data_IF_335804517902
#
_entry.id   IF_335804517902
#
_cell.length_a   1.000
_cell.length_b   1.000
_cell.length_c   1.000
_cell.angle_alpha   90.00
_cell.angle_beta   90.00
_cell.angle_gamma   90.00
#
_symmetry.space_group_name_H-M   'P 1'
#
loop_
_entity.id
_entity.type
_entity.pdbx_description
1 polymer ?
#
# COMPACT_ATOMS: atom_id res chain seq x y z
N UNK A 1 -0.66 21.28 -18.16
CA UNK A 1 -0.36 20.56 -17.22
C UNK A 1 -2.04 20.22 -15.94
N UNK A 2 -2.58 21.46 -15.89
CA UNK A 2 -3.93 21.35 -15.60
C UNK A 2 -4.87 20.56 -16.53
N UNK A 3 -4.20 20.63 -17.76
CA UNK A 3 -5.62 19.79 -18.87
C UNK A 3 -5.30 17.97 -18.50
N UNK A 4 -4.40 17.66 -18.06
CA UNK A 4 -4.01 16.59 -17.51
C UNK A 4 -5.42 16.16 -16.13
N UNK A 5 -5.00 16.99 -15.42
CA UNK A 5 -6.37 16.92 -14.21
C UNK A 5 -7.61 16.96 -14.46
N UNK A 6 -7.74 17.50 -15.21
CA UNK A 6 -9.23 18.33 -15.99
C UNK A 6 -9.94 17.07 -17.00
N UNK A 7 -8.71 16.33 -17.51
CA UNK A 7 -9.18 14.89 -18.08
C UNK A 7 -9.82 13.60 -17.46
N UNK A 8 -9.13 13.94 -16.15
CA UNK A 8 -9.02 12.87 -14.88
C UNK A 8 -10.82 13.11 -14.14
N UNK A 9 -11.14 14.46 -14.30
CA UNK A 9 -12.32 14.79 -14.18
C UNK A 9 -13.15 14.54 -14.80
N UNK A 10 -13.57 14.36 -15.70
CA UNK A 10 -14.09 14.25 -17.08
C UNK A 10 -14.55 12.23 -17.07
N UNK A 11 -14.08 11.46 -16.94
CA UNK A 11 -13.85 10.02 -16.80
C UNK A 11 -14.02 9.41 -15.66
N UNK A 12 -15.58 10.36 -15.13
CA UNK A 12 -15.75 8.70 -13.89
C UNK A 12 -15.80 7.50 -14.31
N UNK A 13 -14.67 6.61 -14.22
CA UNK A 13 -15.21 5.37 -14.31
C UNK A 13 -15.69 4.64 -13.36
N UNK A 14 -16.81 4.17 -13.54
CA UNK A 14 -17.58 2.82 -12.87
C UNK A 14 -16.88 1.84 -12.90
N UNK A 15 -16.86 1.64 -10.96
CA UNK A 15 -15.97 0.46 -10.89
C UNK A 15 -17.09 -0.26 -10.74
N UNK A 16 -17.20 -1.72 -11.42
CA UNK A 16 -18.07 -3.17 -10.53
C UNK A 16 -17.12 -3.80 -10.05
N UNK A 17 -17.24 -4.31 -9.17
CA UNK A 17 -16.95 -4.92 -8.07
C UNK A 17 -17.83 -6.40 -8.59
N UNK A 18 -17.43 -7.42 -8.81
CA UNK A 18 -17.71 -8.88 -9.40
C UNK A 18 -18.02 -9.94 -7.87
N UNK A 19 -19.19 -10.03 -7.63
CA UNK A 19 -19.70 -10.92 -6.54
C UNK A 19 -20.01 -12.29 -7.42
N UNK A 20 -19.71 -13.47 -6.32
CA UNK A 20 -19.95 -14.97 -6.61
C UNK A 20 -21.62 -14.53 -7.76
N UNK A 21 -21.62 -16.11 -8.39
CA UNK A 21 -22.65 -16.32 -8.97
C UNK A 21 -24.17 -15.92 -8.01
N UNK A 22 -25.05 -14.83 -7.91
CA UNK A 22 -26.28 -14.44 -7.90
C UNK A 22 -26.35 -13.32 -6.92
N UNK A 23 -25.09 -12.39 -6.78
CA UNK A 23 -25.07 -11.25 -6.23
C UNK A 23 -25.48 -9.93 -7.27
N UNK A 24 -25.76 -9.01 -6.66
CA UNK A 24 -26.22 -7.87 -7.98
C UNK A 24 -24.58 -7.38 -7.51
N UNK A 25 -24.18 -7.05 -9.24
CA UNK A 25 -23.01 -6.07 -9.05
C UNK A 25 -23.21 -4.53 -8.31
N UNK A 26 -22.53 -3.86 -7.46
CA UNK A 26 -22.68 -2.58 -7.03
C UNK A 26 -21.95 -1.91 -7.75
N UNK A 27 -22.16 -0.91 -7.90
CA UNK A 27 -21.58 0.48 -9.08
C UNK A 27 -20.99 1.39 -7.84
N UNK A 28 -19.55 1.68 -7.76
CA UNK A 28 -19.37 2.53 -6.84
C UNK A 28 -18.58 3.68 -7.36
N UNK A 29 -18.28 4.88 -7.51
CA UNK A 29 -18.19 6.25 -7.91
C UNK A 29 -17.23 6.67 -7.16
N UNK A 30 -15.62 6.45 -7.46
CA UNK A 30 -14.57 6.85 -6.42
C UNK A 30 -13.96 8.12 -7.69
N UNK A 31 -13.77 8.98 -6.19
CA UNK A 31 -12.78 10.20 -6.28
C UNK A 31 -11.26 9.48 -6.53
N UNK A 32 -10.49 9.32 -7.41
CA UNK A 32 -9.05 8.95 -7.68
C UNK A 32 -8.58 9.86 -7.24
N UNK A 33 -8.38 11.30 -7.28
CA UNK A 33 -7.07 11.95 -7.03
C UNK A 33 -6.74 11.86 -5.60
N UNK A 34 -5.21 12.31 -5.35
CA UNK A 34 -5.13 12.31 -3.76
C UNK A 34 -5.57 13.51 -3.08
N UNK A 35 -5.79 13.54 -2.24
CA UNK A 35 -5.92 14.19 -0.60
C UNK A 35 -4.38 15.10 -1.03
N UNK A 36 -4.52 16.31 -1.17
CA UNK A 36 -3.00 17.20 -1.68
C UNK A 36 -3.18 17.60 -0.04
N UNK A 37 -4.04 18.19 0.93
CA UNK A 37 -4.03 18.66 1.71
C UNK A 37 -3.98 17.61 3.33
N UNK A 38 -3.10 16.26 2.61
CA UNK A 38 -2.97 15.26 3.98
C UNK A 38 -1.79 15.87 4.16
N UNK A 39 -0.46 16.35 3.91
CA UNK A 39 0.59 17.01 4.55
C UNK A 39 0.27 18.37 5.44
N UNK A 40 -1.29 19.06 5.38
CA UNK A 40 -1.06 20.22 6.27
C UNK A 40 -2.05 19.35 7.03
N UNK A 41 -3.49 18.65 6.99
CA UNK A 41 -4.05 17.57 7.99
C UNK A 41 -3.13 16.80 9.10
N UNK A 42 -2.12 16.36 8.17
CA UNK A 42 -1.51 15.46 9.79
C UNK A 42 -0.08 16.04 10.15
N UNK A 43 0.14 17.47 9.98
CA UNK A 43 1.03 18.22 10.32
C UNK A 43 0.63 19.73 10.72
N UNK A 44 -0.64 19.84 11.43
CA UNK A 44 -1.07 21.43 11.38
C UNK A 44 -0.40 22.45 11.91
N UNK A 45 0.34 21.83 12.78
CA UNK A 45 1.46 22.93 13.04
C UNK A 45 2.95 23.85 12.45
N UNK A 46 2.77 22.88 11.18
CA UNK A 46 4.56 23.27 10.13
C UNK A 46 3.77 23.62 8.98
N UNK A 47 4.48 24.75 8.31
CA UNK A 47 4.31 24.84 7.13
C UNK A 47 4.85 23.88 6.23
N UNK A 48 4.26 22.77 5.89
CA UNK A 48 4.79 22.18 5.15
C UNK A 48 4.69 22.84 3.21
N UNK A 49 4.50 23.71 3.36
CA UNK A 49 4.68 24.89 2.09
C UNK A 49 4.69 23.62 0.58
N UNK A 50 6.34 23.56 0.98
CA UNK A 50 6.76 22.65 -0.14
C UNK A 50 6.25 21.16 -0.68
N UNK A 51 5.74 20.63 0.74
CA UNK A 51 5.35 19.22 -0.16
C UNK A 51 3.60 19.08 -0.46
N UNK A 52 3.38 20.24 0.29
CA UNK A 52 1.83 20.25 0.03
C UNK A 52 1.40 21.11 -1.27
N UNK A 53 2.19 22.19 -1.96
CA UNK A 53 2.40 22.92 -3.26
C UNK A 53 3.08 22.21 -4.19
N UNK A 54 3.87 21.16 -4.11
CA UNK A 54 4.95 20.66 -5.47
C UNK A 54 4.92 19.22 -5.31
N UNK A 55 4.28 18.48 -4.03
CA UNK A 55 4.77 16.77 -4.11
C UNK A 55 3.33 15.92 -4.77
N UNK A 56 2.84 16.74 -5.63
CA UNK A 56 1.62 16.11 -6.08
C UNK A 56 1.28 16.39 -8.01
N UNK A 57 2.91 17.34 -8.37
CA UNK A 57 2.62 17.48 -9.46
C UNK A 57 3.91 17.88 -10.75
N UNK A 58 5.25 18.48 -9.20
CA UNK A 58 6.56 18.89 -9.96
C UNK A 58 7.02 17.77 -9.89
N UNK A 59 8.08 17.79 -10.98
CA UNK A 59 8.71 16.84 -11.83
C UNK A 59 9.90 16.17 -10.69
N UNK A 60 10.41 17.32 -9.63
CA UNK A 60 11.16 16.68 -8.58
C UNK A 60 10.64 15.34 -7.71
N UNK A 61 9.30 15.14 -7.53
CA UNK A 61 8.52 14.12 -6.66
C UNK A 61 8.09 13.16 -7.52
N UNK A 62 8.74 13.12 -8.91
CA UNK A 62 8.37 11.86 -9.89
C UNK A 62 8.17 10.50 -9.37
N UNK A 63 9.32 10.28 -8.68
CA UNK A 63 9.75 8.66 -8.29
C UNK A 63 9.84 8.73 -7.48
N UNK A 64 9.07 9.24 -6.28
CA UNK A 64 8.18 9.11 -5.07
C UNK A 64 7.31 8.85 -4.84
N UNK A 65 6.87 7.78 -3.44
CA UNK A 65 5.74 7.08 -3.84
C UNK A 65 4.26 7.91 -3.41
N UNK A 66 3.51 7.67 -4.24
CA UNK A 66 2.16 8.12 -3.89
C UNK A 66 1.50 8.05 -2.47
N UNK A 67 1.31 9.47 -1.90
CA UNK A 67 0.39 9.34 -0.86
C UNK A 67 -0.95 10.02 -0.50
N UNK A 68 -1.22 10.16 0.09
CA UNK A 68 -3.01 11.23 0.23
C UNK A 68 -3.83 10.48 -0.06
N UNK A 69 -3.89 8.92 -0.34
CA UNK A 69 -4.80 8.16 -1.04
C UNK A 69 -5.76 6.95 0.41
N UNK A 70 -6.23 6.45 -0.02
CA UNK A 70 -7.30 5.91 0.93
C UNK A 70 -7.18 4.92 0.45
N UNK A 71 -7.74 3.75 1.22
CA UNK A 71 -7.65 2.49 0.85
C UNK A 71 -8.57 2.43 -0.61
N UNK A 72 -9.50 2.81 -0.39
CA UNK A 72 -10.75 2.58 -1.47
C UNK A 72 -9.98 3.38 -3.04
N UNK A 73 -9.26 4.45 -2.96
CA UNK A 73 -8.56 5.14 -4.28
C UNK A 73 -7.68 3.89 -4.57
N UNK A 74 -6.67 3.58 -3.57
CA UNK A 74 -5.83 2.16 -3.70
C UNK A 74 -6.32 1.35 -4.79
N UNK A 75 -7.45 0.73 -4.16
CA UNK A 75 -8.12 -0.61 -4.45
C UNK A 75 -8.94 -0.15 -6.14
N UNK A 76 -9.43 0.99 -6.28
CA UNK A 76 -9.91 1.68 -7.53
C UNK A 76 -8.99 1.56 -8.50
N UNK A 77 -7.90 2.17 -7.82
CA UNK A 77 -6.37 2.47 -8.91
C UNK A 77 -5.91 1.04 -9.26
N UNK A 78 -6.02 -0.30 -8.81
CA UNK A 78 -5.67 -1.77 -8.57
C UNK A 78 -6.23 -2.29 -10.08
N UNK A 79 -7.87 -1.72 -9.56
CA UNK A 79 -8.89 -2.36 -11.12
C UNK A 79 -8.72 -1.60 -12.32
N UNK A 80 -8.63 -0.07 -12.19
CA UNK A 80 -8.05 0.57 -13.38
C UNK A 80 -6.85 0.26 -14.01
N UNK A 81 -6.11 -0.27 -13.04
CA UNK A 81 -4.40 -0.71 -13.77
C UNK A 81 -5.03 -2.39 -14.64
N UNK A 82 -6.02 -2.94 -14.16
CA UNK A 82 -6.06 -4.39 -14.34
C UNK A 82 -6.74 -3.61 -15.66
N UNK A 83 -7.80 -2.99 -16.21
CA UNK A 83 -8.38 -2.92 -17.25
C UNK A 83 -7.74 -1.99 -18.16
N UNK A 84 -7.00 -1.17 -18.00
CA UNK A 84 -5.47 -0.59 -18.43
C UNK A 84 -4.65 -1.72 -19.13
N UNK A 85 -4.33 -3.22 -18.57
CA UNK A 85 -3.52 -4.19 -18.60
C UNK A 85 -4.49 -4.82 -19.85
N UNK A 86 -5.91 -5.37 -19.77
CA UNK A 86 -6.62 -5.95 -20.29
C UNK A 86 -6.74 -5.24 -21.90
N UNK A 87 -7.03 -4.04 -21.95
CA UNK A 87 -7.07 -3.15 -23.27
C UNK A 87 -6.19 -3.63 -24.25
N UNK A 88 -4.76 -3.79 -23.57
CA UNK A 88 -3.86 -4.57 -24.34
C UNK A 88 -3.27 -5.94 -25.40
N UNK A 89 -4.52 -6.75 -24.08
CA UNK A 89 -4.51 -8.45 -24.38
C UNK A 89 -5.76 -8.40 -25.68
N UNK A 90 -4.93 -9.64 -26.16
CA UNK A 90 -6.28 -10.53 -27.09
C UNK A 90 -7.36 -11.06 -26.24
N UNK A 91 -8.78 -11.70 -26.51
CA UNK A 91 -9.92 -11.76 -26.00
C UNK A 91 -9.70 -13.54 -24.98
N UNK A 92 -8.80 -13.93 -26.38
CA UNK A 92 -8.39 -15.15 -25.51
C UNK A 92 -7.62 -15.11 -24.12
N UNK A 93 -6.28 -14.06 -24.37
CA UNK A 93 -5.57 -13.78 -23.16
C UNK A 93 -6.10 -13.49 -22.40
N UNK A 94 -7.54 -12.70 -22.23
CA UNK A 94 -7.84 -11.60 -21.53
C UNK A 94 -8.88 -12.50 -20.27
N UNK A 95 -8.94 -13.62 -20.89
CA UNK A 95 -10.01 -14.95 -20.06
C UNK A 95 -8.96 -15.16 -19.18
N UNK A 96 -7.68 -15.32 -18.91
CA UNK A 96 -6.99 -16.17 -18.11
C UNK A 96 -5.92 -15.12 -17.43
N UNK A 97 -6.46 -13.65 -17.81
CA UNK A 97 -5.49 -12.44 -16.89
C UNK A 97 -6.52 -12.23 -15.63
N UNK A 98 -5.50 -12.53 -14.46
CA UNK A 98 -6.00 -12.18 -13.28
C UNK A 98 -5.22 -10.72 -13.25
N UNK A 99 -6.52 -10.13 -12.37
CA UNK A 99 -6.46 -8.72 -11.97
C UNK A 99 -5.31 -8.17 -11.19
N UNK A 100 -5.17 -6.90 -11.38
CA UNK A 100 -4.24 -6.30 -10.06
C UNK A 100 -4.78 -6.29 -9.11
N UNK A 101 -4.59 -5.92 -7.52
CA UNK A 101 -5.05 -5.86 -6.44
C UNK A 101 -4.18 -5.57 -5.27
N UNK A 102 -4.67 -4.69 -4.10
CA UNK A 102 -3.47 -4.77 -2.96
C UNK A 102 -3.38 -6.52 -2.41
N UNK A 103 -1.99 -6.46 -1.87
CA UNK A 103 -2.08 -7.39 -1.31
C UNK A 103 -2.55 -7.95 0.03
N UNK A 104 -2.49 -9.29 0.35
CA UNK A 104 -2.60 -9.20 2.07
C UNK A 104 -1.69 -9.13 2.43
N UNK A 105 -1.97 -8.87 4.25
CA UNK A 105 -0.78 -8.50 4.83
C UNK A 105 0.23 -9.82 5.52
N UNK A 106 -0.32 -11.02 4.71
CA UNK A 106 0.63 -12.46 4.75
C UNK A 106 1.27 -12.08 3.38
N UNK A 107 1.01 -11.53 2.12
CA UNK A 107 1.50 -12.28 1.03
C UNK A 107 2.45 -10.60 1.28
N UNK A 108 2.21 -9.38 1.39
CA UNK A 108 3.06 -8.20 1.72
C UNK A 108 4.07 -8.38 2.86
N UNK A 109 3.66 -9.54 3.74
CA UNK A 109 4.83 -9.96 5.13
C UNK A 109 6.01 -11.33 4.39
N UNK A 110 5.44 -11.84 3.29
CA UNK A 110 6.01 -12.79 2.43
C UNK A 110 7.32 -12.22 1.52
N UNK A 111 6.48 -11.02 0.90
CA UNK A 111 7.21 -10.34 0.37
C UNK A 111 8.38 -10.02 0.44
N UNK A 112 8.10 -8.92 2.08
CA UNK A 112 9.18 -8.31 2.74
C UNK A 112 10.04 -9.14 3.24
N UNK A 113 9.76 -10.30 3.36
CA UNK A 113 11.09 -11.20 4.29
C UNK A 113 11.96 -11.64 3.15
N UNK A 114 11.45 -11.67 1.54
CA UNK A 114 12.13 -11.60 0.73
C UNK A 114 12.80 -13.59 0.41
N UNK A 115 12.47 -14.63 1.27
CA UNK A 115 12.55 -15.75 1.11
C UNK A 115 13.74 -15.83 2.55
N UNK A 116 14.35 -15.00 3.42
CA UNK A 116 14.56 -15.11 4.94
C UNK A 116 13.46 -15.77 5.88
N UNK A 117 13.25 -16.34 6.12
CA UNK A 117 12.83 -17.40 7.31
C UNK A 117 12.94 -16.41 8.24
N UNK A 118 11.65 -15.87 9.22
CA UNK A 118 12.00 -15.70 10.50
C UNK A 118 12.74 -14.18 10.60
N UNK A 119 13.12 -13.60 9.55
CA UNK A 119 13.53 -12.16 9.59
C UNK A 119 12.72 -10.43 10.12
N UNK A 120 13.96 -10.06 11.06
CA UNK A 120 12.83 -8.92 11.36
C UNK A 120 12.62 -8.15 10.85
N UNK A 121 13.73 -8.15 9.54
CA UNK A 121 13.80 -6.51 8.14
C UNK A 121 14.10 -7.19 7.42
N UNK A 122 13.65 -6.93 6.42
CA UNK A 122 14.00 -7.09 4.75
C UNK A 122 15.42 -8.01 4.20
N UNK A 123 16.35 -6.94 4.78
CA UNK A 123 17.72 -6.68 5.16
C UNK A 123 18.44 -7.90 6.11
N UNK A 124 17.54 -8.82 6.67
CA UNK A 124 17.98 -10.15 6.81
C UNK A 124 18.41 -9.93 8.74
N UNK A 125 18.85 -8.74 8.80
CA UNK A 125 19.40 -8.47 10.00
C UNK A 125 19.10 -7.82 11.02
N UNK A 126 19.27 -7.98 12.62
CA UNK A 126 18.45 -7.31 13.47
C UNK A 126 18.71 -5.70 13.71
N UNK A 127 19.21 -5.14 12.83
CA UNK A 127 19.50 -4.04 13.43
C UNK A 127 19.56 -3.14 11.87
N UNK A 128 18.77 -1.80 12.24
CA UNK A 128 18.49 -0.57 11.20
C UNK A 128 19.73 0.04 10.62
N UNK A 129 20.67 -0.73 10.75
CA UNK A 129 21.94 -0.36 9.87
C UNK A 129 23.14 -0.67 9.54
N UNK A 130 23.46 -0.67 9.24
CA UNK A 130 25.10 -2.10 8.37
C UNK A 130 26.03 -1.56 8.68
N UNK A 131 26.86 -2.44 8.76
CA UNK A 131 28.25 -2.43 9.03
C UNK A 131 29.28 -1.34 9.11
N UNK A 132 28.73 -0.48 8.17
CA UNK A 132 29.08 0.76 7.75
C UNK A 132 28.55 1.92 8.64
N UNK A 133 27.57 1.64 9.39
CA UNK A 133 26.97 2.60 10.24
C UNK A 133 25.50 3.12 9.64
N UNK A 134 25.27 3.32 7.99
CA UNK A 134 24.21 3.81 7.14
C UNK A 134 23.16 2.83 7.43
N UNK A 135 22.09 3.87 7.57
CA UNK A 135 21.06 3.61 7.59
C UNK A 135 20.34 2.85 6.21
N UNK A 136 19.51 1.56 7.12
CA UNK A 136 18.74 0.28 5.51
C UNK A 136 17.60 1.03 5.51
N UNK A 137 16.44 1.52 5.66
CA UNK A 137 15.57 2.47 5.50
C UNK A 137 15.07 3.99 6.05
N UNK A 138 13.96 4.32 5.74
CA UNK A 138 13.85 5.86 5.83
C UNK A 138 12.60 5.75 6.91
N UNK A 139 13.19 6.13 8.18
CA UNK A 139 12.31 6.04 9.09
C UNK A 139 12.13 7.01 10.41
N UNK A 140 12.39 7.79 11.51
CA UNK A 140 12.43 8.35 12.73
C UNK A 140 13.72 7.85 13.48
N UNK A 141 14.49 7.61 12.83
CA UNK A 141 15.83 6.80 13.40
C UNK A 141 16.27 6.98 15.29
N UNK A 142 16.26 8.37 15.31
CA UNK A 142 17.67 8.66 16.63
C UNK A 142 16.41 10.12 17.51
N UNK A 143 16.11 10.00 18.13
CA UNK A 143 15.54 11.46 19.58
C UNK A 143 16.39 12.47 19.17
N UNK A 144 15.56 13.44 18.03
CA UNK A 144 16.34 15.00 17.73
C UNK A 144 16.77 14.93 16.82
N UNK A 145 17.52 13.89 16.01
CA UNK A 145 17.90 14.03 15.16
C UNK A 145 17.29 12.83 13.88
N UNK A 146 15.69 12.95 13.25
CA UNK A 146 14.48 12.57 12.80
C UNK A 146 15.46 12.90 10.96
N UNK A 147 16.25 13.39 10.75
CA UNK A 147 17.29 13.02 9.13
C UNK A 147 18.18 12.19 9.53
N UNK A 148 18.48 11.62 10.18
CA UNK A 148 19.94 10.79 10.15
C UNK A 148 20.02 9.90 9.20
N UNK A 149 18.74 9.22 8.87
CA UNK A 149 18.44 8.83 7.47
C UNK A 149 19.13 9.21 6.29
N UNK A 150 19.10 10.60 6.23
CA UNK A 150 19.40 11.07 4.87
C UNK A 150 17.91 11.97 4.36
N UNK A 151 16.78 11.40 4.99
CA UNK A 151 15.64 11.81 4.56
C UNK A 151 14.73 12.79 5.54
N UNK A 152 13.85 14.27 5.46
CA UNK A 152 13.10 14.32 6.29
C UNK A 152 11.70 13.95 6.33
N UNK A 153 10.92 13.64 5.13
CA UNK A 153 9.79 12.81 4.48
C UNK A 153 10.43 12.25 4.12
N UNK A 154 8.98 11.93 2.68
CA UNK A 154 9.26 10.43 1.93
C UNK A 154 10.26 10.83 1.10
N UNK A 155 11.37 9.40 0.83
CA UNK A 155 12.34 9.54 -0.19
C UNK A 155 11.89 8.36 -1.79
N UNK A 156 12.69 9.25 -2.68
CA UNK A 156 12.43 8.06 -3.97
C UNK A 156 12.14 6.16 -3.41
N UNK A 157 11.54 6.09 -4.82
CA UNK A 157 11.20 4.68 -4.07
C UNK A 157 11.98 3.52 -4.42
N UNK A 158 13.32 4.01 -5.11
CA UNK A 158 14.68 3.31 -5.42
C UNK A 158 15.58 3.79 -3.82
N UNK A 159 15.43 4.57 -2.92
CA UNK A 159 16.13 5.45 -2.30
C UNK A 159 17.18 4.16 -1.16
N UNK A 160 16.79 3.02 -1.34
CA UNK A 160 17.81 2.75 -0.39
C UNK A 160 17.73 1.04 -1.57
N UNK A 161 18.30 -0.05 -0.29
CA UNK A 161 18.41 -1.50 -0.90
C UNK A 161 17.62 -2.57 -1.31
N UNK A 162 17.27 -2.45 -2.00
CA UNK A 162 16.08 -4.07 -2.13
C UNK A 162 16.25 -5.43 -1.76
N UNK A 163 15.19 -6.39 -1.12
CA UNK A 163 15.53 -7.34 -0.50
C UNK A 163 15.54 -8.18 -1.36
N UNK A 164 16.06 -9.35 -1.40
CA UNK A 164 16.43 -10.43 -2.39
C UNK A 164 15.51 -11.47 -3.12
N UNK A 165 13.68 -10.72 -3.32
CA UNK A 165 13.07 -10.46 -4.42
C UNK A 165 13.11 -9.66 -4.77
N UNK A 166 14.04 -8.06 -5.24
CA UNK A 166 14.07 -7.27 -5.66
C UNK A 166 12.78 -6.30 -5.75
N UNK A 167 12.71 -6.21 -3.91
CA UNK A 167 11.40 -5.25 -4.00
C UNK A 167 12.08 -4.31 -3.10
N UNK A 168 11.80 -3.18 -2.97
CA UNK A 168 12.38 -1.28 -2.54
C UNK A 168 11.46 -1.47 -1.68
N UNK A 169 12.07 -0.61 -0.62
CA UNK A 169 11.61 0.11 0.68
C UNK A 169 10.32 -0.39 1.05
N UNK A 170 10.45 -2.21 1.68
CA UNK A 170 9.19 -2.99 2.24
C UNK A 170 9.73 -2.58 3.66
N UNK A 171 10.52 -1.64 3.84
CA UNK A 171 10.30 -0.94 5.60
C UNK A 171 10.67 0.21 5.08
N UNK A 172 10.06 1.21 5.87
CA UNK A 172 10.00 2.45 6.19
C UNK A 172 9.53 3.31 4.96
N UNK A 173 10.00 4.53 4.18
CA UNK A 173 9.51 5.19 3.32
C UNK A 173 7.76 5.49 3.73
N UNK A 174 6.92 4.92 3.66
CA UNK A 174 5.64 5.01 3.29
C UNK A 174 5.11 3.81 3.73
N UNK A 175 4.07 3.75 4.79
CA UNK A 175 3.12 2.61 5.00
C UNK A 175 2.05 1.72 4.33
N UNK A 176 2.08 1.16 4.05
CA UNK A 176 0.88 0.53 2.57
C UNK A 176 0.70 -0.16 3.12
N UNK A 177 -1.14 0.22 2.40
CA UNK A 177 -2.36 -0.24 2.44
C UNK A 177 -2.33 -1.63 2.33
N UNK A 178 -2.79 -2.86 2.58
CA UNK A 178 -3.25 -3.68 2.40
C UNK A 178 -5.06 -4.50 2.42
N UNK A 179 -5.18 -5.17 1.55
CA UNK A 179 -6.77 -5.85 1.75
C UNK A 179 -7.21 -6.40 3.14
N UNK A 180 -6.42 -6.65 4.04
CA UNK A 180 -6.76 -7.31 5.02
C UNK A 180 -7.53 -6.23 6.28
N UNK A 181 -8.71 -6.41 6.26
CA UNK A 181 -9.25 -5.87 7.72
C UNK A 181 -8.20 -6.25 8.83
N UNK A 182 -8.33 -4.89 9.46
CA UNK A 182 -7.50 -5.21 10.86
C UNK A 182 -8.50 -5.48 12.43
N UNK A 183 -8.09 -6.65 12.41
CA UNK A 183 -8.54 -7.39 13.70
C UNK A 183 -7.69 -8.01 14.82
N UNK A 184 -7.80 -7.30 16.12
CA UNK A 184 -6.77 -7.47 16.61
C UNK A 184 -6.98 -9.06 17.24
N UNK A 185 -8.08 -9.58 17.17
CA UNK A 185 -8.52 -11.00 17.41
C UNK A 185 -8.32 -12.17 16.85
N UNK A 186 -7.78 -11.52 15.16
CA UNK A 186 -7.81 -12.34 13.84
C UNK A 186 -7.25 -13.72 14.20
N UNK A 187 -6.20 -14.09 14.61
CA UNK A 187 -5.59 -15.35 15.23
C UNK A 187 -6.20 -16.10 16.12
N UNK A 188 -7.40 -16.08 16.53
CA UNK A 188 -8.59 -16.85 17.43
C UNK A 188 -9.36 -17.46 16.31
N UNK A 189 -9.59 -17.45 15.44
CA UNK A 189 -10.47 -17.89 14.48
C UNK A 189 -10.14 -17.73 13.04
N UNK A 190 -9.04 -17.32 12.34
CA UNK A 190 -8.33 -17.39 11.22
C UNK A 190 -7.52 -19.12 11.13
N UNK A 191 -7.67 -19.67 9.79
CA UNK A 191 -7.18 -21.16 9.81
C UNK A 191 -5.84 -21.26 9.46
N UNK A 192 -4.90 -21.53 10.19
CA UNK A 192 -3.47 -21.89 10.21
C UNK A 192 -2.94 -22.20 8.40
N UNK A 193 -3.92 -22.65 7.72
CA UNK A 193 -3.83 -23.22 5.87
C UNK A 193 -4.03 -22.17 5.52
N UNK A 194 -5.19 -21.44 5.74
CA UNK A 194 -5.40 -20.22 4.52
C UNK A 194 -5.85 -18.63 5.71
N UNK A 195 -5.00 -18.62 5.66
CA UNK A 195 -5.43 -17.29 7.08
C UNK A 195 -5.71 -16.24 6.65
N UNK A 196 -7.02 -16.29 5.63
CA UNK A 196 -7.38 -15.53 4.78
C UNK A 196 -8.83 -14.85 5.59
N UNK A 197 -9.02 -13.50 6.04
CA UNK A 197 -10.25 -12.76 6.54
C UNK A 197 -10.32 -11.67 5.41
N UNK A 198 -11.63 -11.39 5.27
CA UNK A 198 -11.94 -10.58 4.51
C UNK A 198 -13.44 -10.00 5.34
N UNK A 199 -13.49 -8.44 5.09
CA UNK A 199 -14.67 -7.37 5.40
C UNK A 199 -14.59 -6.49 4.62
N UNK A 200 -15.94 -6.30 4.15
CA UNK A 200 -16.06 -5.01 2.97
C UNK A 200 -16.81 -4.20 3.96
N UNK A 201 -16.57 -3.60 5.12
CA UNK A 201 -17.41 -2.17 5.81
C UNK A 201 -18.36 -1.51 4.95
N UNK A 202 -19.48 -0.98 5.12
CA UNK A 202 -19.87 -0.30 4.39
C UNK A 202 -19.99 1.22 5.33
N UNK A 203 -20.65 2.12 4.40
CA UNK A 203 -20.84 3.35 4.66
C UNK A 203 -21.32 3.88 6.51
N UNK A 204 -22.06 2.51 6.86
CA UNK A 204 -23.62 2.46 7.83
C UNK A 204 -22.50 1.49 8.87
N UNK A 205 -21.81 1.02 8.59
CA UNK A 205 -21.13 0.16 9.42
C UNK A 205 -20.04 0.65 10.47
N UNK A 206 -20.38 -0.05 11.94
CA UNK A 206 -19.12 0.85 12.69
C UNK A 206 -17.86 1.02 12.95
N UNK A 207 -17.22 2.17 13.12
CA UNK A 207 -15.55 2.42 12.62
C UNK A 207 -14.84 1.40 12.98
N UNK A 208 -14.34 0.74 13.87
CA UNK A 208 -13.93 -0.41 14.02
C UNK A 208 -13.85 -1.24 13.00
N UNK A 209 -14.81 -1.21 12.31
CA UNK A 209 -15.25 -2.67 11.33
C UNK A 209 -14.24 -1.82 9.88
N UNK A 210 -14.27 -0.29 9.89
CA UNK A 210 -13.76 0.43 8.26
C UNK A 210 -12.18 -0.08 8.54
N UNK A 211 -11.51 -0.74 9.63
CA UNK A 211 -10.13 -0.53 9.62
C UNK A 211 -9.33 -1.43 8.80
N UNK A 212 -8.26 -1.08 8.01
CA UNK A 212 -7.21 -1.50 7.24
C UNK A 212 -6.40 -1.83 7.79
N UNK A 213 -5.42 -3.08 7.39
CA UNK A 213 -3.80 -3.20 7.78
C UNK A 213 -3.46 -2.52 7.23
N UNK A 214 -2.30 -1.57 7.81
CA UNK A 214 -0.89 -1.07 6.79
C UNK A 214 0.17 -1.95 7.30
N UNK A 215 1.09 -1.85 6.71
CA UNK A 215 2.27 -2.61 6.69
C UNK A 215 3.68 -1.79 6.45
N UNK A 216 4.95 -2.25 7.03
CA UNK A 216 5.95 -1.49 6.91
C UNK A 216 6.58 -0.88 7.06
N UNK A 217 5.47 -0.28 8.37
CA UNK A 217 6.33 1.62 8.74
C UNK A 217 6.73 2.51 7.96
N UNK A 218 6.68 3.76 7.99
CA UNK A 218 6.86 5.40 7.33
C UNK A 218 8.10 6.03 7.72
N UNK A 219 8.19 7.08 7.53
CA UNK A 219 9.21 8.03 7.25
C UNK A 219 9.44 8.84 9.07
N UNK A 220 7.69 8.73 9.47
CA UNK A 220 7.28 9.57 11.06
C UNK A 220 8.07 8.33 12.20
N UNK A 221 7.51 7.32 11.33
CA UNK A 221 7.51 5.94 12.57
C UNK A 221 8.55 5.82 13.33
N UNK A 222 8.80 4.77 14.12
CA UNK A 222 10.59 4.37 14.70
C UNK A 222 10.41 2.90 14.70
N UNK A 223 11.96 2.27 14.57
CA UNK A 223 11.91 1.32 14.35
C UNK A 223 11.10 -0.14 14.57
N UNK A 224 10.44 0.06 15.18
CA UNK A 224 9.39 -0.98 15.88
C UNK A 224 8.68 -1.16 14.99
N UNK A 225 8.08 -0.53 14.52
CA UNK A 225 6.63 -0.33 13.22
C UNK A 225 7.80 -0.66 11.98
N UNK A 226 8.60 -1.20 11.68
CA UNK A 226 9.48 -1.08 10.29
C UNK A 226 9.75 -2.76 10.28
N UNK A 227 9.37 -3.35 11.56
CA UNK A 227 9.26 -4.97 11.23
C UNK A 227 8.46 -5.51 10.41
N UNK A 228 8.91 -6.75 9.67
CA UNK A 228 7.91 -7.07 9.00
C UNK A 228 6.81 -8.04 9.28
N UNK A 229 6.84 -8.45 10.77
CA UNK A 229 5.77 -8.91 11.18
C UNK A 229 5.22 -7.66 12.05
N UNK A 230 5.30 -6.35 12.15
CA UNK A 230 4.58 -5.71 12.35
C UNK A 230 3.27 -5.20 11.80
N UNK A 231 2.55 -4.96 12.52
CA UNK A 231 1.27 -4.28 12.00
C UNK A 231 0.38 -3.61 12.61
N UNK A 232 -0.13 -2.32 11.62
CA UNK A 232 -0.72 -1.08 12.31
C UNK A 232 -2.16 -1.14 11.60
N UNK A 233 -2.48 -0.10 11.54
CA UNK A 233 -4.06 -0.59 10.69
C UNK A 233 -3.90 2.00 10.42
N UNK A 234 -5.31 1.61 10.01
CA UNK A 234 -5.98 3.22 9.38
C UNK A 234 -7.20 2.72 8.79
N UNK A 235 -8.13 3.78 8.82
CA UNK A 235 -9.47 3.54 8.42
C UNK A 235 -9.84 3.79 6.98
N UNK A 236 -10.21 3.20 6.52
CA UNK A 236 -10.67 2.71 5.19
C UNK A 236 -10.65 4.24 4.26
N UNK A 237 -11.38 4.89 4.64
CA UNK A 237 -11.90 6.26 4.19
C UNK A 237 -11.17 7.71 4.75
N UNK A 238 -9.66 7.29 5.26
CA UNK A 238 -8.96 8.14 5.36
C UNK A 238 -7.77 8.28 4.76
N UNK A 239 -7.42 9.48 3.90
CA UNK A 239 -6.14 9.81 3.42
C UNK A 239 -4.86 10.71 4.83
N UNK A 240 -3.76 9.91 4.65
CA UNK A 240 -2.47 10.14 5.00
C UNK A 240 -1.32 10.79 4.55
N UNK A 241 -0.56 11.54 4.87
CA UNK A 241 0.66 11.84 3.61
C UNK A 241 1.84 10.57 4.16
N UNK A 242 1.38 9.95 4.82
CA UNK A 242 2.75 8.81 5.15
C UNK A 242 2.33 7.54 4.84
N UNK A 243 1.10 7.13 4.27
CA UNK A 243 0.75 5.79 3.51
C UNK A 243 0.27 5.86 2.11
N UNK A 244 1.19 5.23 1.17
CA UNK A 244 0.82 4.59 0.25
C UNK A 244 0.40 3.65 -0.39
N UNK A 245 1.03 2.56 -1.01
CA UNK A 245 0.05 1.27 -1.59
C UNK A 245 1.14 0.52 -2.39
N UNK A 246 1.03 -0.40 -2.75
CA UNK A 246 1.61 -1.26 -3.84
C UNK A 246 0.23 -2.61 -4.42
N UNK A 247 0.90 -2.59 -5.90
CA UNK A 247 -0.29 -3.80 -6.15
C UNK A 247 0.46 -5.02 -6.63
N UNK A 248 -0.31 -6.06 -6.19
CA UNK A 248 0.10 -7.07 -7.03
C UNK A 248 -0.42 -7.81 -7.47
N UNK A 249 -0.01 -9.19 -8.30
CA UNK A 249 -0.92 -9.78 -9.32
C UNK A 249 -1.08 -11.49 -9.16
N UNK A 250 -1.52 -11.77 -9.03
CA UNK A 250 -1.79 -13.65 -9.10
C UNK A 250 -1.52 -13.96 -10.13
N UNK A 251 -0.70 -14.99 -9.51
CA UNK A 251 -0.75 -16.16 -11.12
C UNK A 251 -1.10 -17.26 -11.47
N UNK A 252 -2.20 -16.68 -12.51
CA UNK A 252 -2.96 -17.91 -12.82
C UNK A 252 -2.13 -19.24 -12.72
N UNK A 253 -1.17 -19.57 -12.64
CA UNK A 253 -0.61 -20.97 -12.92
C UNK A 253 -0.51 -21.69 -11.49
N UNK A 254 -0.60 -20.94 -10.22
CA UNK A 254 -0.58 -21.11 -8.81
C UNK A 254 -2.42 -21.76 -8.69
N UNK A 255 -3.28 -21.04 -9.26
CA UNK A 255 -5.05 -21.42 -8.89
C UNK A 255 -5.01 -22.76 -9.47
N UNK A 256 -4.35 -23.14 -10.69
CA UNK A 256 -4.68 -24.11 -11.45
C UNK A 256 -4.21 -25.50 -10.93
N UNK A 257 -3.57 -25.44 -9.72
CA UNK A 257 -2.72 -26.46 -8.70
C UNK A 257 -3.38 -26.54 -7.76
N UNK A 258 -4.58 -25.16 -7.04
CA UNK A 258 -5.12 -25.63 -5.87
C UNK A 258 -6.45 -26.47 -6.25
N UNK A 259 -6.85 -26.39 -7.45
CA UNK A 259 -7.76 -27.40 -7.72
C UNK A 259 -7.71 -28.86 -7.74
N UNK A 260 -6.62 -29.40 -7.48
CA UNK A 260 -6.60 -30.92 -7.80
C UNK A 260 -6.35 -31.80 -6.72
N UNK A 261 -7.61 -31.47 -5.68
CA UNK A 261 -8.07 -32.73 -5.16
C UNK A 261 -9.64 -32.44 -4.25
#
# INVERSE_FOLDING_TARGET
TGEKAARYDKERKEYREGYARGERMKTKEVYVYPDTLAWLHDFSYTFNEPMFESYFWHPAYRDYPVVGVNWEQATAFCHWRTELLKEGLTPTQRKYETGYRLPTDIEWEYAARGGKDNSIYPWGGPYSRNSKGCFLANFKPVRGNYIADGFAFTAPVDAYWPNDYDLWNMSGNVSEWTSTPFEPTASMFVSDINPFYTYDAGENDHPMLKRKVIKGGSWKDVGAFLQVAAKDYEYQDTSKCYIGFRCVKTNAAVEIIDFGY
#
